data_IF_929570330125
#
_entry.id   IF_929570330125
#
_cell.length_a   1.000
_cell.length_b   1.000
_cell.length_c   1.000
_cell.angle_alpha   90.00
_cell.angle_beta   90.00
_cell.angle_gamma   90.00
#
_symmetry.space_group_name_H-M   'P 1'
#
loop_
_entity.id
_entity.type
_entity.pdbx_description
1 polymer ?
#
# COMPACT_ATOMS: atom_id res chain seq x y z
N UNK A 1 -2.07 -24.90 -6.90
CA UNK A 1 -1.99 -25.27 -5.30
C UNK A 1 -2.50 -25.60 -4.61
N UNK A 2 -4.09 -24.24 -4.19
CA UNK A 2 -5.14 -24.49 -3.22
C UNK A 2 -5.72 -26.06 -3.43
N UNK A 3 -6.36 -26.21 -4.98
CA UNK A 3 -6.50 -27.29 -5.26
C UNK A 3 -6.32 -29.03 -4.73
N UNK A 4 -4.81 -28.92 -4.84
CA UNK A 4 -3.80 -29.89 -4.32
C UNK A 4 -3.59 -29.93 -2.84
N UNK A 5 -3.96 -28.83 -2.10
CA UNK A 5 -4.13 -28.90 -0.98
C UNK A 5 -5.60 -29.56 -0.29
N UNK A 6 -6.37 -28.80 -1.06
CA UNK A 6 -7.82 -29.59 -0.86
C UNK A 6 -8.11 -31.26 -0.77
N UNK A 7 -7.66 -31.33 -2.10
CA UNK A 7 -7.52 -32.67 -2.74
C UNK A 7 -6.54 -34.12 -1.40
N UNK A 8 -5.64 -33.70 -0.48
CA UNK A 8 -4.79 -34.60 0.03
C UNK A 8 -5.22 -34.09 1.68
N UNK A 9 -5.86 -33.00 1.63
CA UNK A 9 -6.80 -32.76 3.30
C UNK A 9 -7.85 -33.12 3.21
N UNK A 10 -8.64 -33.51 2.27
CA UNK A 10 -9.89 -34.52 2.00
C UNK A 10 -9.34 -36.10 1.90
N UNK A 11 -8.62 -36.57 1.16
CA UNK A 11 -7.83 -37.73 1.99
C UNK A 11 -7.61 -38.18 3.19
N UNK A 12 -6.83 -37.42 3.69
CA UNK A 12 -6.43 -37.54 5.41
C UNK A 12 -7.80 -37.48 6.08
N UNK A 13 -8.98 -36.42 5.26
CA UNK A 13 -9.73 -36.51 6.81
C UNK A 13 -10.42 -37.64 7.04
N UNK A 14 -10.77 -38.44 5.26
CA UNK A 14 -11.52 -39.61 5.18
C UNK A 14 -10.73 -40.78 5.87
N UNK A 15 -9.63 -40.52 5.82
CA UNK A 15 -8.71 -41.82 6.60
C UNK A 15 -8.43 -41.80 8.16
N UNK A 16 -8.55 -40.06 8.62
CA UNK A 16 -8.18 -39.80 10.10
C UNK A 16 -9.11 -39.42 10.76
N UNK A 17 -9.91 -39.29 9.84
CA UNK A 17 -11.42 -39.13 11.18
C UNK A 17 -11.97 -39.82 11.90
N UNK A 18 -12.42 -41.55 11.87
CA UNK A 18 -12.12 -42.31 12.93
C UNK A 18 -11.47 -43.30 12.62
N UNK A 19 -10.47 -42.81 13.66
CA UNK A 19 -9.13 -43.99 13.18
C UNK A 19 -9.86 -45.50 14.11
N UNK A 20 -10.85 -45.17 15.25
CA UNK A 20 -11.12 -46.55 16.10
C UNK A 20 -12.15 -47.78 15.05
N UNK A 21 -12.54 -47.17 13.74
CA UNK A 21 -13.58 -47.67 13.12
C UNK A 21 -12.69 -47.88 11.74
N UNK A 22 -11.68 -47.99 11.79
CA UNK A 22 -10.20 -48.37 10.56
C UNK A 22 -9.41 -48.93 11.28
N UNK A 23 -9.20 -48.99 12.53
CA UNK A 23 -8.26 -50.21 13.31
C UNK A 23 -6.95 -49.50 12.99
N UNK A 24 -6.99 -48.28 12.64
CA UNK A 24 -5.60 -47.76 13.09
C UNK A 24 -4.85 -47.16 14.32
N UNK A 25 -3.70 -47.66 14.21
CA UNK A 25 -2.88 -48.03 15.51
C UNK A 25 -2.19 -46.36 15.83
N UNK A 26 -2.39 -46.23 17.41
CA UNK A 26 -1.72 -45.09 17.53
C UNK A 26 -0.28 -45.04 18.15
N UNK A 27 0.10 -43.83 18.02
CA UNK A 27 1.72 -44.13 18.84
C UNK A 27 2.03 -43.91 20.34
N UNK A 28 2.11 -44.73 20.85
CA UNK A 28 1.88 -44.41 22.38
C UNK A 28 3.22 -44.07 22.52
N UNK A 29 4.02 -43.13 22.30
CA UNK A 29 4.94 -42.05 23.47
C UNK A 29 5.09 -42.50 25.10
N UNK A 30 6.54 -43.08 25.30
CA UNK A 30 6.29 -43.10 27.03
C UNK A 30 7.49 -42.55 27.18
N UNK A 31 7.54 -41.52 27.73
CA UNK A 31 8.53 -40.55 28.50
C UNK A 31 8.85 -40.93 29.85
N UNK A 32 10.30 -41.52 29.72
CA UNK A 32 10.56 -41.90 31.71
C UNK A 32 11.89 -41.03 31.96
N UNK A 33 11.91 -40.12 32.84
CA UNK A 33 13.03 -39.82 33.12
C UNK A 33 13.53 -39.76 34.54
N UNK A 34 14.78 -40.21 35.53
CA UNK A 34 14.96 -39.68 36.96
C UNK A 34 15.17 -38.45 37.31
N UNK A 35 14.31 -37.87 38.14
CA UNK A 35 14.51 -36.56 38.93
C UNK A 35 15.13 -36.81 40.05
N UNK A 36 16.22 -36.39 40.92
CA UNK A 36 17.19 -36.56 42.17
C UNK A 36 16.26 -35.11 42.66
N UNK A 37 16.02 -35.44 43.71
CA UNK A 37 15.95 -34.09 45.12
C UNK A 37 16.96 -33.88 45.11
N UNK A 38 17.26 -32.66 45.07
CA UNK A 38 18.71 -31.75 45.76
C UNK A 38 18.78 -32.09 46.75
N UNK A 39 17.84 -32.00 47.76
CA UNK A 39 17.61 -31.48 49.20
C UNK A 39 17.89 -32.90 50.19
N UNK A 40 16.97 -34.09 49.95
CA UNK A 40 16.65 -34.96 50.24
C UNK A 40 17.79 -36.51 49.38
N UNK A 41 18.14 -36.07 48.62
CA UNK A 41 18.65 -37.03 47.90
C UNK A 41 18.26 -38.56 47.45
N UNK A 42 16.93 -38.17 47.36
CA UNK A 42 15.54 -39.31 46.61
C UNK A 42 15.52 -39.19 45.52
N UNK A 43 15.46 -40.68 44.89
CA UNK A 43 15.60 -40.50 43.39
C UNK A 43 14.07 -40.75 42.85
N UNK A 44 12.79 -40.12 42.22
CA UNK A 44 12.14 -39.84 41.82
C UNK A 44 12.02 -40.70 39.87
N UNK A 45 11.63 -41.68 40.10
CA UNK A 45 10.86 -42.29 38.57
C UNK A 45 9.99 -41.74 38.50
N UNK A 46 9.93 -40.83 37.03
CA UNK A 46 8.88 -40.11 36.65
C UNK A 46 8.48 -40.86 34.79
N UNK A 47 7.31 -41.41 34.98
CA UNK A 47 6.82 -41.86 33.70
C UNK A 47 5.45 -40.92 32.52
N UNK A 48 5.79 -40.26 31.72
CA UNK A 48 4.59 -39.34 31.13
C UNK A 48 4.31 -40.20 29.87
N UNK A 49 2.94 -40.81 29.73
CA UNK A 49 2.25 -41.10 28.47
C UNK A 49 1.22 -39.90 27.79
N UNK A 50 1.44 -40.43 26.50
CA UNK A 50 0.66 -39.22 26.44
C UNK A 50 -0.11 -39.54 25.84
N UNK A 51 -1.23 -38.63 26.26
CA UNK A 51 -2.60 -38.74 26.27
C UNK A 51 -3.83 -37.85 24.78
N UNK A 52 -3.15 -38.58 23.55
CA UNK A 52 -3.74 -38.19 22.30
C UNK A 52 -4.60 -38.64 22.51
N UNK A 53 -6.00 -37.75 22.06
CA UNK A 53 -6.95 -38.48 21.67
C UNK A 53 -7.11 -38.07 20.06
N UNK A 54 -7.18 -39.11 19.16
CA UNK A 54 -7.56 -39.19 17.92
C UNK A 54 -8.81 -38.51 17.79
N UNK A 55 -9.99 -38.79 18.46
CA UNK A 55 -11.47 -38.35 18.09
C UNK A 55 -11.71 -36.80 18.28
N UNK A 56 -10.59 -36.32 19.22
CA UNK A 56 -10.91 -34.88 19.65
C UNK A 56 -9.95 -33.95 18.71
N UNK A 57 -9.77 -32.46 19.17
CA UNK A 57 -9.11 -31.76 18.50
C UNK A 57 -7.40 -31.84 18.14
N UNK A 58 -7.10 -32.55 19.22
CA UNK A 58 -5.46 -33.41 19.20
C UNK A 58 -5.11 -33.71 17.68
N UNK A 59 -6.39 -34.67 17.08
CA UNK A 59 -6.16 -34.84 16.09
C UNK A 59 -6.87 -33.54 14.88
N UNK A 60 -5.70 -32.98 13.74
CA UNK A 60 -6.31 -32.04 12.83
C UNK A 60 -6.99 -32.81 11.63
N UNK A 61 -7.34 -33.80 11.71
CA UNK A 61 -7.75 -34.36 10.80
C UNK A 61 -9.31 -34.46 10.94
N UNK A 62 -9.63 -35.09 11.97
CA UNK A 62 -11.25 -34.92 12.78
C UNK A 62 -12.37 -33.88 12.35
N UNK A 63 -11.74 -32.69 11.81
CA UNK A 63 -12.57 -32.07 11.40
C UNK A 63 -12.45 -31.64 9.85
N UNK A 64 -12.69 -31.05 9.08
CA UNK A 64 -12.78 -30.48 7.24
C UNK A 64 -12.03 -29.79 7.41
N UNK A 65 -12.12 -28.31 7.78
CA UNK A 65 -11.68 -26.89 8.00
C UNK A 65 -10.34 -27.55 8.32
N UNK A 66 -10.44 -27.88 9.85
CA UNK A 66 -8.79 -28.51 10.20
C UNK A 66 -7.74 -29.13 9.66
N UNK A 67 -8.46 -29.82 8.82
CA UNK A 67 -7.66 -30.99 7.95
C UNK A 67 -6.89 -30.32 6.74
N UNK A 68 -7.37 -28.91 6.03
CA UNK A 68 -7.47 -28.27 4.98
C UNK A 68 -5.98 -27.06 5.97
N UNK A 69 -6.21 -26.55 6.75
CA UNK A 69 -4.84 -25.89 7.54
C UNK A 69 -3.62 -26.98 8.13
N UNK A 70 -4.29 -28.01 8.70
CA UNK A 70 -3.27 -29.14 8.59
C UNK A 70 -2.25 -29.46 7.08
N UNK A 71 -3.11 -29.89 5.97
CA UNK A 71 -2.60 -29.86 4.92
C UNK A 71 -1.93 -28.83 4.27
N UNK A 72 -2.23 -27.61 4.93
CA UNK A 72 -1.55 -26.42 4.08
C UNK A 72 -0.33 -26.18 4.96
N UNK A 73 -0.31 -26.39 6.15
CA UNK A 73 0.99 -26.23 7.09
C UNK A 73 2.44 -27.82 6.43
N UNK A 74 1.74 -29.01 5.79
CA UNK A 74 2.59 -29.63 4.95
C UNK A 74 3.62 -28.62 3.96
N UNK A 75 3.42 -27.42 3.45
CA UNK A 75 4.27 -26.80 2.46
C UNK A 75 5.40 -26.11 3.58
N UNK A 76 5.15 -25.53 5.13
CA UNK A 76 6.25 -25.57 5.94
C UNK A 76 7.24 -26.96 6.31
N UNK A 77 6.44 -27.93 5.74
CA UNK A 77 7.47 -29.01 6.42
C UNK A 77 6.89 -29.52 7.88
N UNK A 78 5.71 -29.38 8.21
CA UNK A 78 4.55 -29.97 9.48
C UNK A 78 4.30 -31.11 9.73
N UNK A 79 4.88 -32.29 9.43
CA UNK A 79 3.80 -33.17 9.30
C UNK A 79 3.31 -34.26 10.37
N UNK A 80 2.51 -33.41 11.30
CA UNK A 80 1.55 -33.98 12.65
C UNK A 80 1.43 -35.18 12.48
N UNK A 81 0.60 -35.81 11.84
CA UNK A 81 -0.02 -37.33 11.33
C UNK A 81 1.15 -37.72 11.57
N UNK A 82 2.84 -38.37 10.78
CA UNK A 82 3.73 -38.94 10.89
C UNK A 82 3.99 -39.40 12.11
N UNK A 83 3.61 -38.55 13.20
CA UNK A 83 4.09 -38.47 14.54
C UNK A 83 2.94 -39.23 15.58
N UNK A 84 1.47 -39.07 15.17
CA UNK A 84 0.78 -39.48 16.22
C UNK A 84 -0.43 -40.85 15.74
N UNK A 85 0.60 -41.16 14.23
CA UNK A 85 -0.20 -42.36 13.97
C UNK A 85 0.52 -43.45 13.01
N UNK A 86 0.24 -44.54 13.88
CA UNK A 86 1.13 -45.80 13.18
C UNK A 86 0.26 -46.75 11.95
N UNK A 87 0.94 -45.92 10.70
CA UNK A 87 -0.08 -46.31 9.79
C UNK A 87 0.74 -46.49 7.99
N UNK A 88 0.92 -47.36 7.48
CA UNK A 88 1.28 -47.09 6.08
C UNK A 88 1.19 -46.33 4.99
N UNK A 89 0.18 -46.12 5.23
CA UNK A 89 -0.45 -45.21 3.99
C UNK A 89 -0.52 -43.63 4.37
N UNK A 90 -0.40 -43.39 5.46
CA UNK A 90 -0.43 -42.12 5.99
C UNK A 90 1.43 -41.46 5.29
N UNK A 91 2.48 -42.19 5.31
CA UNK A 91 3.45 -42.45 5.18
C UNK A 91 3.57 -42.09 3.75
N UNK A 92 3.14 -43.09 2.87
CA UNK A 92 2.89 -43.27 1.28
C UNK A 92 2.28 -41.87 0.78
N UNK A 93 1.12 -41.16 1.31
CA UNK A 93 0.45 -40.35 1.17
C UNK A 93 0.83 -38.93 1.78
N UNK A 94 2.03 -38.71 2.48
CA UNK A 94 2.62 -37.60 2.88
C UNK A 94 3.67 -37.60 1.50
N UNK A 95 4.81 -38.70 1.42
CA UNK A 95 5.87 -38.49 0.56
C UNK A 95 5.73 -38.35 -1.03
N UNK A 96 3.95 -38.60 -1.19
CA UNK A 96 3.35 -38.09 -2.34
C UNK A 96 3.44 -36.86 -2.47
N UNK A 97 2.45 -36.03 -1.07
CA UNK A 97 2.03 -34.63 -1.07
C UNK A 97 3.55 -33.96 -1.06
N UNK A 98 4.49 -34.27 -0.47
CA UNK A 98 5.73 -33.49 -0.58
C UNK A 98 6.53 -33.70 -1.32
N UNK A 99 6.69 -34.73 -2.43
CA UNK A 99 6.63 -34.59 -3.95
C UNK A 99 5.83 -33.37 -4.72
N UNK A 100 4.48 -33.68 -4.23
CA UNK A 100 3.74 -32.66 -5.48
C UNK A 100 4.04 -31.16 -4.79
N UNK A 101 3.59 -30.99 -4.10
CA UNK A 101 3.56 -29.52 -3.00
C UNK A 101 4.60 -29.30 -3.11
N UNK A 102 5.60 -29.26 -2.52
CA UNK A 102 7.30 -28.72 -1.68
C UNK A 102 8.01 -29.27 -3.26
N UNK A 103 8.10 -30.00 -4.14
CA UNK A 103 9.02 -30.45 -4.78
C UNK A 103 8.96 -29.54 -5.85
N UNK A 104 7.57 -30.36 -6.69
CA UNK A 104 7.18 -29.55 -8.38
C UNK A 104 6.33 -28.45 -8.30
N UNK A 105 5.40 -28.26 -6.95
CA UNK A 105 4.75 -26.99 -7.17
C UNK A 105 5.63 -25.39 -6.33
N UNK A 106 6.09 -25.73 -5.96
CA UNK A 106 6.79 -24.31 -5.39
C UNK A 106 8.12 -24.01 -6.10
N UNK A 107 8.67 -25.14 -6.96
CA UNK A 107 9.86 -24.88 -7.78
C UNK A 107 9.03 -24.28 -9.31
N UNK A 108 7.71 -24.82 -9.72
CA UNK A 108 7.58 -24.04 -10.65
C UNK A 108 6.73 -22.65 -9.97
N UNK A 109 6.43 -22.49 -9.18
CA UNK A 109 6.37 -20.68 -9.12
C UNK A 109 7.26 -20.36 -8.63
N UNK A 110 8.51 -20.90 -8.50
CA UNK A 110 9.57 -19.88 -8.18
C UNK A 110 9.98 -19.78 -9.67
N UNK A 111 10.18 -20.77 -10.57
CA UNK A 111 10.48 -20.13 -12.10
C UNK A 111 9.51 -19.57 -12.96
N UNK A 112 8.14 -19.40 -12.42
CA UNK A 112 7.27 -18.65 -12.97
C UNK A 112 7.42 -17.48 -12.44
N UNK A 113 7.82 -17.36 -11.48
CA UNK A 113 8.21 -15.84 -10.73
C UNK A 113 9.46 -15.29 -11.21
N UNK A 114 9.93 -16.57 -11.05
CA UNK A 114 11.58 -15.57 -12.13
C UNK A 114 11.65 -15.14 -13.14
N UNK A 115 11.00 -15.63 -14.21
CA UNK A 115 10.63 -15.54 -15.31
C UNK A 115 9.57 -14.56 -16.03
N UNK A 116 8.63 -14.12 -14.77
CA UNK A 116 8.03 -13.03 -14.72
C UNK A 116 8.71 -11.54 -14.61
N UNK A 117 9.38 -11.95 -13.16
CA UNK A 117 10.15 -11.05 -12.42
C UNK A 117 11.35 -10.13 -14.01
N UNK A 118 11.95 -11.12 -14.21
CA UNK A 118 13.17 -10.68 -15.44
C UNK A 118 12.58 -9.72 -16.54
N UNK A 119 10.86 -10.25 -17.10
CA UNK A 119 10.67 -9.32 -18.00
C UNK A 119 9.73 -7.69 -17.04
N UNK A 120 9.15 -8.60 -16.53
CA UNK A 120 8.96 -7.12 -15.37
C UNK A 120 9.94 -6.01 -14.92
N UNK A 121 11.23 -6.63 -14.80
CA UNK A 121 12.19 -5.88 -14.50
C UNK A 121 12.66 -4.88 -15.68
N UNK A 122 12.67 -5.37 -17.04
CA UNK A 122 12.88 -5.13 -18.18
C UNK A 122 11.90 -3.55 -18.22
N UNK A 123 10.27 -3.58 -18.15
CA UNK A 123 8.80 -2.81 -18.62
C UNK A 123 8.96 -2.60 -17.00
N UNK A 124 9.13 -2.70 -16.38
CA UNK A 124 8.46 -1.93 -14.90
C UNK A 124 8.46 -0.60 -14.29
N UNK A 125 9.72 -0.19 -14.87
CA UNK A 125 10.00 1.22 -14.57
C UNK A 125 9.04 2.25 -15.41
N UNK A 126 9.03 1.84 -17.01
CA UNK A 126 8.44 2.50 -17.60
C UNK A 126 6.33 2.37 -17.67
N UNK A 127 6.42 1.03 -16.80
CA UNK A 127 4.83 1.21 -16.80
C UNK A 127 4.60 1.70 -15.08
N UNK A 128 5.35 1.57 -14.23
CA UNK A 128 5.37 2.62 -12.83
C UNK A 128 5.24 4.00 -13.23
N UNK A 129 6.59 4.65 -14.10
CA UNK A 129 5.78 6.16 -14.55
C UNK A 129 4.81 6.68 -15.28
N UNK A 130 4.34 5.72 -15.84
CA UNK A 130 2.65 6.01 -16.27
C UNK A 130 1.90 5.77 -15.62
N UNK A 131 2.11 4.83 -14.37
CA UNK A 131 1.43 4.82 -13.49
C UNK A 131 1.41 6.09 -12.75
N UNK A 132 2.06 6.24 -12.20
CA UNK A 132 2.30 7.96 -11.73
C UNK A 132 1.62 8.93 -12.40
N UNK A 133 1.91 8.76 -13.30
CA UNK A 133 1.45 10.27 -14.65
C UNK A 133 -0.07 9.82 -14.36
N UNK A 134 -0.82 8.85 -14.41
CA UNK A 134 -2.01 8.80 -14.37
C UNK A 134 -2.34 9.15 -13.54
N UNK A 135 -1.97 8.73 -11.89
CA UNK A 135 -2.08 8.99 -10.83
C UNK A 135 -2.25 10.63 -10.42
N UNK A 136 -1.12 11.35 -10.96
CA UNK A 136 -1.09 12.70 -11.50
C UNK A 136 -2.40 13.52 -11.99
N UNK A 137 -2.95 12.93 -13.38
CA UNK A 137 -3.84 13.54 -14.17
C UNK A 137 -5.12 13.39 -13.37
N UNK A 138 -5.88 12.18 -12.93
CA UNK A 138 -6.69 11.88 -12.22
C UNK A 138 -6.92 12.53 -10.96
N UNK A 139 -5.76 13.17 -10.29
CA UNK A 139 -5.60 14.38 -9.03
C UNK A 139 -5.81 15.58 -9.83
N UNK A 140 -5.34 15.80 -10.43
CA UNK A 140 -5.58 17.10 -10.89
C UNK A 140 -6.64 17.26 -11.74
N UNK A 141 -7.50 16.07 -12.40
CA UNK A 141 -8.92 16.62 -12.83
C UNK A 141 -9.98 16.37 -11.70
N UNK A 142 -9.90 15.60 -10.58
CA UNK A 142 -10.37 15.69 -9.64
C UNK A 142 -10.35 17.47 -8.65
N UNK A 143 -8.85 17.58 -8.79
CA UNK A 143 -8.68 18.97 -7.83
C UNK A 143 -9.25 19.93 -8.44
N UNK A 144 -9.42 20.59 -9.71
CA UNK A 144 -9.96 21.51 -10.91
C UNK A 144 -11.77 21.50 -10.33
N UNK A 145 -12.70 20.54 -10.38
CA UNK A 145 -14.17 20.35 -9.89
C UNK A 145 -14.22 20.75 -8.57
N UNK A 146 -13.19 20.65 -7.56
CA UNK A 146 -14.45 20.73 -6.09
C UNK A 146 -13.00 21.96 -5.17
N UNK A 147 -12.33 22.23 -5.26
CA UNK A 147 -11.25 23.38 -5.02
C UNK A 147 -11.02 24.66 -5.45
N UNK A 148 -10.96 24.94 -6.71
CA UNK A 148 -10.94 25.83 -7.50
C UNK A 148 -12.24 26.69 -7.64
N UNK A 149 -11.92 28.26 -8.15
CA UNK A 149 -13.16 29.29 -8.65
C UNK A 149 -13.06 28.33 -10.06
N UNK A 150 -13.74 27.96 -11.14
CA UNK A 150 -13.66 27.56 -12.97
C UNK A 150 -12.96 28.84 -13.44
N UNK A 151 -11.54 28.59 -13.65
CA UNK A 151 -11.12 29.40 -14.67
C UNK A 151 -11.73 29.09 -16.21
N UNK A 152 -12.29 30.18 -16.49
CA UNK A 152 -12.84 30.01 -18.26
C UNK A 152 -11.65 29.39 -18.84
N UNK A 153 -12.53 28.00 -19.45
CA UNK A 153 -12.23 27.12 -20.02
C UNK A 153 -11.65 27.68 -21.40
N UNK A 154 -10.27 27.61 -22.23
CA UNK A 154 -10.10 28.41 -23.11
C UNK A 154 -10.80 26.98 -24.08
N UNK A 155 -11.31 27.18 -24.63
CA UNK A 155 -12.24 26.64 -25.86
C UNK A 155 -11.35 25.78 -26.76
N UNK A 156 -9.86 25.79 -26.99
CA UNK A 156 -8.81 25.09 -27.35
C UNK A 156 -7.51 25.59 -26.94
N UNK A 157 -6.75 24.64 -26.45
CA UNK A 157 -5.35 24.92 -25.98
C UNK A 157 -4.61 25.27 -27.41
N UNK A 158 -4.13 26.57 -27.16
CA UNK A 158 -3.30 27.25 -28.93
C UNK A 158 -1.87 27.09 -27.75
N UNK A 159 -0.89 26.25 -28.17
CA UNK A 159 -0.02 26.80 -27.94
C UNK A 159 0.87 26.86 -29.25
N UNK A 160 1.02 28.41 -29.45
CA UNK A 160 2.19 28.99 -30.61
C UNK A 160 3.64 28.30 -30.53
N UNK A 161 3.78 27.10 -31.16
CA UNK A 161 5.41 26.59 -31.08
C UNK A 161 5.48 27.63 -32.28
N UNK A 162 6.90 28.19 -32.82
CA UNK A 162 7.16 28.28 -33.72
C UNK A 162 7.59 26.47 -34.25
N UNK A 163 7.08 26.68 -35.72
CA UNK A 163 7.40 25.31 -36.18
C UNK A 163 8.60 24.80 -36.14
N UNK A 164 9.89 25.47 -35.97
CA UNK A 164 10.83 24.76 -36.23
C UNK A 164 11.50 24.35 -35.18
N UNK A 165 10.95 25.04 -33.84
CA UNK A 165 11.20 24.28 -32.67
C UNK A 165 10.56 23.12 -31.90
N UNK A 166 9.53 22.83 -32.81
CA UNK A 166 8.50 21.65 -32.55
C UNK A 166 9.43 21.03 -33.61
N UNK A 167 9.74 20.75 -35.08
CA UNK A 167 10.80 20.03 -35.57
C UNK A 167 11.70 19.94 -34.77
N UNK A 168 12.75 20.38 -34.39
CA UNK A 168 13.78 20.40 -33.86
C UNK A 168 13.29 19.70 -32.42
N UNK A 169 12.42 19.73 -31.90
CA UNK A 169 11.99 18.62 -30.35
C UNK A 169 11.70 17.47 -31.04
N UNK A 170 10.72 16.81 -32.34
CA UNK A 170 10.45 16.33 -32.78
C UNK A 170 11.60 15.29 -33.56
N UNK A 171 12.72 16.00 -33.78
CA UNK A 171 13.41 15.21 -34.60
C UNK A 171 14.53 15.33 -33.48
N UNK A 172 15.01 15.35 -32.13
CA UNK A 172 15.34 15.10 -31.13
C UNK A 172 14.69 14.27 -30.21
N UNK A 173 13.79 13.67 -30.12
CA UNK A 173 12.91 12.60 -29.68
C UNK A 173 13.31 11.48 -30.72
N UNK A 174 12.71 11.46 -32.06
CA UNK A 174 13.30 10.61 -33.04
C UNK A 174 14.04 9.85 -32.97
N UNK A 175 14.99 11.06 -32.93
CA UNK A 175 17.07 10.79 -32.78
C UNK A 175 17.52 10.00 -31.43
N UNK A 176 16.85 10.49 -30.43
CA UNK A 176 16.77 9.58 -28.92
C UNK A 176 15.53 9.13 -28.97
N UNK A 177 15.72 8.14 -29.61
CA UNK A 177 14.64 6.86 -29.39
C UNK A 177 14.53 6.43 -27.89
N UNK A 178 14.47 7.04 -26.99
CA UNK A 178 13.98 6.85 -25.64
C UNK A 178 13.04 5.49 -25.68
N UNK A 179 13.41 3.63 -25.42
CA UNK A 179 12.93 3.03 -24.84
C UNK A 179 11.46 2.93 -24.59
N UNK A 180 10.95 3.53 -24.00
CA UNK A 180 9.56 4.44 -23.76
C UNK A 180 8.68 4.53 -25.00
N UNK A 181 9.12 4.59 -26.61
CA UNK A 181 8.64 4.58 -27.39
C UNK A 181 8.27 4.09 -28.26
N UNK A 182 9.69 3.10 -28.15
CA UNK A 182 9.46 1.86 -29.22
C UNK A 182 8.32 0.92 -29.38
N UNK A 183 7.37 0.77 -30.68
CA UNK A 183 6.33 0.18 -30.95
C UNK A 183 4.82 1.32 -30.92
N UNK A 184 4.94 2.50 -30.96
CA UNK A 184 3.81 2.98 -31.18
C UNK A 184 4.59 4.06 -31.80
N UNK A 185 3.55 4.29 -33.32
CA UNK A 185 3.42 5.17 -34.50
C UNK A 185 2.52 6.50 -33.56
N UNK A 186 3.33 7.48 -33.24
CA UNK A 186 2.64 8.81 -33.33
C UNK A 186 2.37 9.39 -34.54
N UNK A 187 0.97 9.36 -35.13
CA UNK A 187 0.53 10.11 -36.14
C UNK A 187 0.49 11.66 -36.03
N UNK A 188 1.35 12.51 -36.08
CA UNK A 188 0.93 14.09 -35.20
C UNK A 188 0.59 14.92 -36.78
N UNK A 189 -0.46 14.90 -36.79
CA UNK A 189 -1.42 15.36 -37.91
C UNK A 189 -1.10 16.92 -37.76
N UNK A 190 -0.03 17.53 -39.04
CA UNK A 190 -0.51 19.02 -38.66
C UNK A 190 -1.29 19.53 -40.10
N UNK A 191 -2.40 20.40 -39.46
CA UNK A 191 -3.22 21.10 -40.17
C UNK A 191 -2.78 22.77 -40.07
N UNK A 192 -2.33 23.33 -41.28
CA UNK A 192 -1.77 24.69 -41.39
C UNK A 192 -3.09 25.78 -41.35
N UNK A 193 -3.96 26.54 -40.67
CA UNK A 193 -4.68 27.12 -40.63
C UNK A 193 -4.35 28.68 -40.72
N UNK A 194 -4.98 29.66 -41.90
CA UNK A 194 -4.96 30.58 -42.19
C UNK A 194 -5.69 31.38 -41.25
N UNK A 195 -4.85 32.01 -39.97
CA UNK A 195 -5.21 32.88 -39.13
C UNK A 195 -5.80 33.87 -39.54
N UNK A 196 -7.53 34.07 -39.40
CA UNK A 196 -7.70 35.66 -39.91
C UNK A 196 -7.75 36.24 -38.79
N UNK A 197 -7.70 37.21 -37.95
CA UNK A 197 -7.08 38.10 -37.07
C UNK A 197 -8.63 38.27 -36.48
N UNK A 198 -9.59 37.84 -35.84
CA UNK A 198 -10.58 38.82 -35.21
C UNK A 198 -9.90 39.25 -33.66
N UNK A 199 -10.30 40.25 -33.38
CA UNK A 199 -10.10 40.56 -31.94
C UNK A 199 -11.25 40.39 -30.93
N UNK A 200 -10.75 39.16 -30.36
CA UNK A 200 -11.27 39.09 -29.36
C UNK A 200 -10.96 39.28 -27.76
N UNK A 201 -10.44 40.51 -28.01
CA UNK A 201 -9.70 41.01 -27.09
C UNK A 201 -10.30 42.22 -25.89
N UNK A 202 -11.63 42.11 -25.61
CA UNK A 202 -12.12 42.91 -24.80
C UNK A 202 -11.25 42.21 -23.51
N UNK A 203 -11.31 41.03 -23.16
CA UNK A 203 -10.60 40.48 -22.25
C UNK A 203 -9.47 39.87 -22.24
N UNK A 204 -8.65 40.12 -23.08
CA UNK A 204 -6.71 39.53 -23.22
C UNK A 204 -6.43 39.46 -21.58
N UNK A 205 -5.92 38.50 -21.55
CA UNK A 205 -4.91 38.73 -20.54
C UNK A 205 -3.47 39.36 -20.71
N UNK A 206 -3.28 39.84 -22.08
CA UNK A 206 -1.47 40.33 -22.29
C UNK A 206 -2.11 41.80 -22.31
N UNK A 207 -2.93 42.26 -21.87
CA UNK A 207 -3.18 43.77 -21.28
C UNK A 207 -2.45 44.28 -19.99
N UNK A 208 -0.77 44.42 -20.13
CA UNK A 208 -0.15 45.08 -18.78
C UNK A 208 -0.55 45.92 -18.19
N UNK A 209 -1.92 46.25 -17.86
CA UNK A 209 -2.07 47.38 -17.11
C UNK A 209 -3.13 47.14 -16.39
N UNK A 210 -3.05 46.99 -15.36
CA UNK A 210 -3.23 47.41 -13.36
C UNK A 210 -2.50 46.72 -12.78
N UNK A 211 -1.79 47.13 -11.95
CA UNK A 211 -1.24 47.20 -10.40
C UNK A 211 -2.10 46.74 -9.75
N UNK A 212 -4.03 47.18 -9.75
CA UNK A 212 -4.22 47.50 -8.35
C UNK A 212 -5.00 46.19 -8.34
N UNK A 213 -5.44 45.58 -8.95
CA UNK A 213 -6.42 44.10 -8.40
C UNK A 213 -5.52 42.74 -8.10
N UNK A 214 -3.97 42.89 -8.12
CA UNK A 214 -3.15 42.28 -7.33
C UNK A 214 -3.35 42.45 -5.93
N UNK A 215 -3.21 43.78 -5.33
CA UNK A 215 -3.10 44.21 -4.31
C UNK A 215 -4.03 44.00 -3.51
N UNK A 216 -6.09 44.44 -4.20
CA UNK A 216 -6.77 43.98 -3.46
C UNK A 216 -7.29 42.45 -2.86
N UNK A 217 -6.19 41.73 -3.20
CA UNK A 217 -6.49 40.18 -3.70
C UNK A 217 -5.07 39.65 -2.72
N UNK A 218 -4.13 40.00 -2.10
CA UNK A 218 -3.65 40.00 -1.32
C UNK A 218 -4.26 40.94 0.68
N UNK A 219 -4.81 42.03 0.78
CA UNK A 219 -5.54 42.85 1.09
C UNK A 219 -6.63 41.90 1.75
N UNK A 220 -7.34 41.19 0.46
CA UNK A 220 -8.53 39.98 1.18
C UNK A 220 -7.94 38.47 1.93
N UNK A 221 -7.01 38.17 1.41
CA UNK A 221 -6.43 37.32 1.72
C UNK A 221 -5.13 37.40 3.53
N UNK A 222 -5.06 38.60 3.48
CA UNK A 222 -4.09 38.84 5.14
C UNK A 222 -5.52 39.75 6.01
N UNK A 223 -6.39 39.92 5.28
CA UNK A 223 -7.77 39.46 6.29
C UNK A 223 -8.24 38.80 6.64
N UNK A 224 -8.67 37.72 5.72
CA UNK A 224 -8.74 35.93 6.00
C UNK A 224 -7.97 35.55 7.02
N UNK A 225 -6.97 36.01 6.80
CA UNK A 225 -5.75 34.93 8.01
C UNK A 225 -5.83 35.74 9.35
N UNK A 226 -5.84 37.13 9.03
CA UNK A 226 -5.91 38.01 10.44
C UNK A 226 -7.06 37.70 10.98
N UNK A 227 -8.50 37.34 10.76
CA UNK A 227 -9.78 36.87 11.08
C UNK A 227 -9.33 35.20 12.02
N UNK A 228 -8.63 34.66 11.18
CA UNK A 228 -8.49 33.36 11.92
C UNK A 228 -7.25 32.80 13.06
N UNK A 229 -6.38 33.70 13.19
CA UNK A 229 -5.59 33.43 14.37
C UNK A 229 -6.25 34.84 15.50
N UNK A 230 -7.44 35.32 14.94
CA UNK A 230 -7.84 36.08 16.22
C UNK A 230 -8.97 34.94 17.06
N UNK A 231 -9.70 34.36 16.03
CA UNK A 231 -10.48 33.10 16.44
C UNK A 231 -9.61 32.61 17.46
N UNK A 232 -8.48 31.70 16.44
CA UNK A 232 -7.64 31.28 17.64
C UNK A 232 -6.40 31.67 18.80
N UNK A 233 -6.91 33.03 18.61
CA UNK A 233 -6.34 33.69 19.95
C UNK A 233 -7.26 33.24 21.23
N UNK A 234 -8.81 33.88 20.57
CA UNK A 234 -9.93 33.88 21.64
C UNK A 234 -10.05 32.12 22.41
N UNK A 235 -9.90 31.26 21.14
CA UNK A 235 -10.16 29.69 21.55
C UNK A 235 -9.01 29.52 23.03
N UNK A 236 -7.59 29.44 22.47
CA UNK A 236 -6.62 29.77 23.74
C UNK A 236 -6.80 30.36 24.91
N UNK A 237 -7.33 31.70 24.45
CA UNK A 237 -7.95 33.01 26.18
C UNK A 237 -8.50 32.22 26.61
N UNK A 238 -9.71 31.60 26.04
CA UNK A 238 -10.85 31.05 27.04
C UNK A 238 -10.40 29.63 27.67
N UNK A 239 -9.66 28.89 26.79
CA UNK A 239 -9.02 27.72 27.48
C UNK A 239 -8.21 27.79 29.03
N UNK A 240 -7.13 29.16 28.73
CA UNK A 240 -6.95 29.45 29.75
C UNK A 240 -7.31 30.46 30.94
N UNK A 241 -8.83 30.85 30.95
CA UNK A 241 -9.36 31.48 31.84
C UNK A 241 -10.59 30.27 31.94
N UNK A 242 -10.29 29.45 31.54
CA UNK A 242 -11.75 28.12 32.47
C UNK A 242 -11.17 27.67 33.07
N UNK A 243 -9.99 27.36 33.56
CA UNK A 243 -9.47 26.11 34.77
C UNK A 243 -8.24 26.88 35.48
N UNK A 244 -8.46 27.05 36.62
CA UNK A 244 -7.19 26.91 38.11
C UNK A 244 -7.27 25.82 37.98
N UNK A 245 -7.12 25.11 37.34
CA UNK A 245 -6.45 23.36 38.01
C UNK A 245 -5.26 23.05 36.58
N UNK A 246 -3.78 23.28 36.84
CA UNK A 246 -2.88 23.49 35.99
C UNK A 246 -2.74 21.39 35.10
N UNK A 247 -3.46 20.64 35.59
CA UNK A 247 -2.86 19.65 36.05
C UNK A 247 -3.32 18.41 34.78
N UNK A 248 -4.21 18.70 33.73
CA UNK A 248 -5.14 17.91 32.53
C UNK A 248 -5.26 18.46 31.34
N UNK A 249 -4.43 19.71 31.05
CA UNK A 249 -5.29 19.93 29.67
C UNK A 249 -3.66 19.39 29.35
N UNK A 250 -4.36 18.26 28.11
CA UNK A 250 -3.30 17.10 27.64
C UNK A 250 -2.19 18.29 26.88
N UNK A 251 -0.51 17.80 27.36
CA UNK A 251 0.70 18.93 26.35
C UNK A 251 0.22 18.61 24.68
N UNK A 252 -0.21 17.55 24.63
CA UNK A 252 -0.34 17.66 23.07
C UNK A 252 -1.32 18.26 21.92
N UNK A 253 -2.30 18.89 22.86
CA UNK A 253 -3.49 19.31 22.02
C UNK A 253 -3.08 20.95 21.99
N UNK A 254 -2.42 21.70 23.12
CA UNK A 254 -1.36 22.77 23.02
C UNK A 254 -0.34 22.72 22.20
N UNK A 255 0.35 21.77 22.20
CA UNK A 255 1.48 21.73 21.39
C UNK A 255 1.40 21.89 19.75
N UNK A 256 -0.13 21.11 19.42
CA UNK A 256 -0.02 20.82 18.21
C UNK A 256 -0.93 22.57 17.52
N UNK A 257 -1.72 22.99 18.50
CA UNK A 257 -2.48 24.15 18.52
C UNK A 257 -0.68 25.44 18.15
N UNK A 258 -0.09 25.47 18.99
CA UNK A 258 1.02 25.59 18.65
C UNK A 258 1.59 26.04 17.30
N UNK A 259 1.94 24.26 17.65
CA UNK A 259 2.12 24.73 16.01
C UNK A 259 1.93 25.31 14.57
N UNK A 260 0.69 24.77 14.46
CA UNK A 260 -0.42 25.16 14.25
C UNK A 260 -0.31 26.84 13.98
N UNK A 261 -0.53 27.57 14.62
CA UNK A 261 -0.09 29.03 15.28
C UNK A 261 1.16 29.38 14.21
N UNK A 262 2.17 28.24 15.03
CA UNK A 262 3.59 28.99 14.32
C UNK A 262 3.65 29.22 12.29
N UNK A 263 3.21 27.92 11.96
CA UNK A 263 2.94 28.00 10.28
C UNK A 263 1.83 29.04 10.03
N UNK A 264 1.31 29.73 10.29
CA UNK A 264 -0.04 30.66 10.00
C UNK A 264 0.73 31.96 10.01
N UNK A 265 1.95 31.73 11.43
CA UNK A 265 2.62 32.81 11.34
C UNK A 265 3.98 33.35 10.40
N UNK A 266 4.59 31.88 10.06
CA UNK A 266 5.56 32.55 8.87
C UNK A 266 4.33 32.14 7.51
N UNK A 267 3.83 31.96 7.44
CA UNK A 267 3.08 32.17 6.35
C UNK A 267 2.65 33.60 6.08
N UNK A 268 1.92 34.50 7.04
CA UNK A 268 1.91 36.18 7.23
C UNK A 268 3.20 36.09 6.84
N UNK A 269 4.35 36.11 7.63
CA UNK A 269 5.95 36.78 7.33
C UNK A 269 6.13 36.74 5.54
N UNK A 270 5.96 35.23 5.06
CA UNK A 270 6.21 35.05 3.73
C UNK A 270 5.37 36.39 2.84
N UNK A 271 3.81 36.29 2.94
CA UNK A 271 3.49 37.26 2.40
C UNK A 271 3.60 38.74 2.33
N UNK A 272 3.79 39.40 3.41
CA UNK A 272 4.78 40.41 3.50
C UNK A 272 5.83 40.61 3.55
N UNK A 273 6.98 39.53 3.19
CA UNK A 273 8.29 39.97 2.53
C UNK A 273 8.25 39.76 0.73
N UNK A 274 6.89 39.24 0.60
CA UNK A 274 6.81 39.46 -0.79
C UNK A 274 5.81 40.58 -0.82
N UNK A 275 5.03 41.14 -0.14
CA UNK A 275 4.80 42.79 -0.73
C UNK A 275 5.65 43.85 -0.45
N UNK A 276 7.00 43.72 0.48
CA UNK A 276 8.11 44.24 1.04
C UNK A 276 9.28 44.57 -0.67
N UNK A 277 8.94 43.40 -1.17
CA UNK A 277 9.86 43.00 -2.34
C UNK A 277 9.15 43.90 -3.75
N UNK A 278 7.65 44.31 -3.97
CA UNK A 278 7.04 44.89 -4.83
C UNK A 278 7.09 46.79 -4.60
N UNK A 279 7.82 47.17 -3.24
CA UNK A 279 7.82 48.27 -3.44
C UNK A 279 9.68 48.77 -3.82
N UNK A 280 9.01 49.05 -5.15
CA UNK A 280 9.36 49.97 -6.36
C UNK A 280 9.25 49.51 -7.83
#
# INVERSE_FOLDING_TARGET
MLAVIIAFAHTMFILLRDPKNTNIKIKESTYSGIATNLLTNEILDIKFKSDFDPTSKDNPFSAFFTSIEAAYFWITGNWVQRGQFDFWAIDFFALIASIFLVTILQNILIAFMNGVYSTAGTKGKQRLLRYQANHIVDYEALYKPYFSKPKPEPKHIYYFSQSKNFEEWDNKIKGEQCVIYEGYDFEVTSTSVIFKEKDYDEHSHLKYDECDDNIKLVIEELLFIGNELNVDIDNLIKIFKGDNSIEKIDKIDVRAKKKCLKVKVEKLHDILEELKKKDL
#
